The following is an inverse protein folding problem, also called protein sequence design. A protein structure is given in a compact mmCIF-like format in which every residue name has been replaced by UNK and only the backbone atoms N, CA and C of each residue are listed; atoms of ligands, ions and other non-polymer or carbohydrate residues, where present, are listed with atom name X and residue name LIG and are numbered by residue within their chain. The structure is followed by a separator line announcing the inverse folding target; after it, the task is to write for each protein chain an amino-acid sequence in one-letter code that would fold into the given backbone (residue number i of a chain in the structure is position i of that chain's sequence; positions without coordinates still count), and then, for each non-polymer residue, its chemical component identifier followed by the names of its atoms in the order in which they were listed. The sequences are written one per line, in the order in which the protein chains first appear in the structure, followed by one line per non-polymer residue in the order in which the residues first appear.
data_IF_541469673354
#
_entry.id   IF_541469673354
#
_cell.length_a   1.000
_cell.length_b   1.000
_cell.length_c   1.000
_cell.angle_alpha   90.00
_cell.angle_beta   90.00
_cell.angle_gamma   90.00
#
_symmetry.space_group_name_H-M   'P 1'
#
loop_
_entity.id
_entity.type
_entity.pdbx_description
1 polymer ?
#
# COMPACT_ATOMS: atom_id res chain seq x y z
N UNK A 1 62.07 38.64 13.70
CA UNK A 1 61.71 39.25 14.37
C UNK A 1 59.85 38.93 14.23
N UNK A 2 59.21 39.54 13.38
CA UNK A 2 57.57 38.56 13.36
C UNK A 2 57.15 37.80 13.72
N UNK A 3 58.03 36.38 13.38
CA UNK A 3 57.67 35.11 13.36
C UNK A 3 58.29 34.53 14.31
N UNK A 4 59.22 35.02 14.89
CA UNK A 4 59.87 34.63 16.49
C UNK A 4 58.81 35.21 17.99
N UNK A 5 58.54 36.19 17.69
CA UNK A 5 57.27 36.49 18.62
C UNK A 5 56.06 35.82 18.15
N UNK A 6 55.55 35.38 17.08
CA UNK A 6 54.68 34.20 17.02
C UNK A 6 54.73 32.84 17.77
N UNK A 7 55.93 32.26 17.53
CA UNK A 7 56.37 30.96 17.91
C UNK A 7 56.78 31.32 19.33
N UNK A 8 57.13 32.08 20.32
CA UNK A 8 57.26 32.46 21.70
C UNK A 8 56.03 32.61 21.91
N UNK A 9 54.77 33.24 21.29
CA UNK A 9 53.57 33.18 21.69
C UNK A 9 52.83 32.03 21.46
N UNK A 10 52.99 31.04 20.94
CA UNK A 10 53.12 29.73 21.00
C UNK A 10 52.83 29.02 22.07
N UNK A 11 54.52 29.12 22.63
CA UNK A 11 55.38 28.02 23.46
C UNK A 11 54.85 28.83 24.97
N UNK A 12 54.32 29.90 25.25
CA UNK A 12 53.61 29.70 26.40
C UNK A 12 52.55 28.78 26.71
N UNK A 13 52.89 28.05 28.16
CA UNK A 13 51.64 27.44 28.65
C UNK A 13 50.52 27.75 28.74
N UNK A 14 50.26 29.02 29.08
CA UNK A 14 48.82 29.69 29.04
C UNK A 14 48.29 29.58 28.03
N UNK A 15 49.23 30.16 26.97
CA UNK A 15 48.58 29.89 25.05
C UNK A 15 47.85 28.87 24.69
N UNK A 16 48.60 27.64 25.11
CA UNK A 16 48.73 25.85 24.73
C UNK A 16 47.44 25.40 25.48
N UNK A 17 47.12 25.47 26.53
CA UNK A 17 46.19 25.66 27.38
C UNK A 17 44.59 26.01 26.75
N UNK A 18 44.76 27.31 26.60
CA UNK A 18 43.82 28.03 26.12
C UNK A 18 43.34 27.56 24.46
N UNK A 19 44.55 27.52 23.73
CA UNK A 19 44.62 26.88 21.92
C UNK A 19 44.03 25.09 21.97
N UNK A 20 44.22 24.42 23.19
CA UNK A 20 43.83 23.17 23.40
C UNK A 20 42.32 22.85 23.83
N UNK A 21 42.00 24.24 24.89
CA UNK A 21 40.48 24.08 25.26
C UNK A 21 39.65 24.31 24.10
N UNK A 22 40.10 25.33 23.55
CA UNK A 22 39.10 25.96 21.84
C UNK A 22 39.17 24.53 21.10
N UNK A 23 40.35 24.10 21.05
CA UNK A 23 39.95 22.39 20.14
C UNK A 23 39.11 21.32 20.63
N UNK A 24 39.10 21.37 21.76
CA UNK A 24 38.17 20.22 22.29
C UNK A 24 36.73 20.96 22.72
N UNK A 25 36.09 22.21 22.96
CA UNK A 25 35.04 23.02 22.47
C UNK A 25 34.41 22.37 20.76
N UNK A 26 35.18 22.96 20.16
CA UNK A 26 35.31 22.94 18.72
C UNK A 26 34.66 20.71 18.35
N UNK A 27 35.52 19.77 19.30
CA UNK A 27 35.70 18.69 18.85
C UNK A 27 34.03 18.14 19.32
N UNK A 28 34.06 18.62 20.58
CA UNK A 28 32.60 18.27 21.10
C UNK A 28 31.51 19.14 20.57
N UNK A 29 31.70 20.23 20.08
CA UNK A 29 30.88 20.99 19.20
C UNK A 29 30.43 20.34 17.88
N UNK A 30 31.38 19.90 17.40
CA UNK A 30 31.08 19.27 15.88
C UNK A 30 30.60 17.74 16.16
N UNK A 31 30.67 17.28 17.09
CA UNK A 31 30.66 15.85 17.90
C UNK A 31 28.85 15.84 18.16
N UNK A 32 28.24 16.92 18.60
CA UNK A 32 27.26 17.60 19.02
C UNK A 32 26.27 17.36 17.99
N UNK A 33 26.66 17.81 16.75
CA UNK A 33 26.28 18.53 15.40
C UNK A 33 25.66 16.80 15.09
N UNK A 34 24.34 16.56 15.52
CA UNK A 34 23.31 14.80 15.35
C UNK A 34 23.40 14.83 13.74
N UNK A 35 23.35 13.88 12.68
CA UNK A 35 22.68 13.91 11.52
C UNK A 35 22.40 15.02 10.77
N UNK A 36 22.90 15.98 10.47
CA UNK A 36 22.20 16.87 9.32
C UNK A 36 20.93 16.09 8.03
N UNK A 37 19.63 16.21 9.04
CA UNK A 37 18.67 15.89 8.53
C UNK A 37 18.43 16.12 6.58
N UNK A 38 18.89 15.55 5.80
CA UNK A 38 18.62 15.75 4.34
C UNK A 38 17.09 16.60 4.45
N UNK A 39 16.89 17.49 3.70
CA UNK A 39 15.79 17.98 3.11
C UNK A 39 15.75 16.95 1.68
N UNK A 40 15.28 15.88 1.79
CA UNK A 40 14.81 14.94 0.87
C UNK A 40 13.02 14.58 0.96
N UNK A 41 12.51 14.11 -0.04
CA UNK A 41 11.09 13.64 0.13
C UNK A 41 10.53 12.96 1.17
N UNK A 42 9.18 13.41 1.34
CA UNK A 42 8.59 13.01 2.74
C UNK A 42 9.45 11.42 3.52
N UNK A 43 8.99 10.65 2.59
CA UNK A 43 9.95 9.18 2.81
C UNK A 43 10.90 9.22 3.57
N UNK A 44 11.90 9.84 3.43
CA UNK A 44 13.47 9.85 3.66
C UNK A 44 13.23 10.43 5.12
N UNK A 45 12.51 11.41 5.17
CA UNK A 45 12.40 12.11 6.69
C UNK A 45 11.74 11.04 8.05
N UNK A 46 10.54 9.99 7.16
CA UNK A 46 10.13 9.49 7.97
C UNK A 46 11.29 7.89 8.67
N UNK A 47 12.02 7.27 7.21
CA UNK A 47 13.12 6.17 7.97
C UNK A 47 13.97 7.22 8.40
N UNK A 48 14.40 8.12 8.49
CA UNK A 48 15.64 8.48 9.47
C UNK A 48 14.77 8.70 10.53
N UNK A 49 13.86 9.34 10.83
CA UNK A 49 13.13 9.23 12.16
C UNK A 49 13.07 8.14 12.76
N UNK A 50 12.39 6.79 12.00
CA UNK A 50 12.79 5.44 12.57
C UNK A 50 13.80 5.11 12.86
N UNK A 51 14.80 5.06 12.27
CA UNK A 51 16.05 5.01 12.37
C UNK A 51 16.83 5.17 13.76
N UNK A 52 16.73 6.64 13.85
CA UNK A 52 16.73 6.97 14.91
C UNK A 52 16.28 6.88 16.30
N UNK A 53 14.73 6.38 16.16
CA UNK A 53 14.10 6.07 17.32
C UNK A 53 14.86 4.89 17.69
N UNK A 54 15.08 3.88 16.30
CA UNK A 54 15.33 2.91 17.11
C UNK A 54 16.82 2.97 17.82
N UNK A 55 17.89 3.74 17.26
CA UNK A 55 19.19 3.78 17.84
C UNK A 55 19.11 4.60 19.12
N UNK A 56 17.85 4.87 19.61
CA UNK A 56 17.67 5.27 20.91
C UNK A 56 17.16 4.73 21.81
N UNK A 57 16.65 3.30 21.76
CA UNK A 57 15.71 2.61 22.50
C UNK A 57 14.43 3.27 22.30
N UNK A 58 13.93 4.57 21.65
CA UNK A 58 12.38 4.50 21.92
C UNK A 58 11.65 3.70 20.99
N UNK A 59 10.38 3.70 21.37
CA UNK A 59 8.94 2.72 20.48
C UNK A 59 9.22 3.76 19.00
N UNK A 60 8.94 3.19 18.13
CA UNK A 60 9.42 3.44 16.91
C UNK A 60 7.24 3.34 16.50
N UNK A 61 7.34 5.06 16.34
CA UNK A 61 5.74 5.19 15.83
C UNK A 61 5.69 4.89 13.81
N UNK A 62 5.79 3.44 13.96
CA UNK A 62 5.20 3.11 12.15
C UNK A 62 4.39 3.32 11.97
N UNK A 63 4.06 4.55 11.09
CA UNK A 63 3.25 4.63 10.00
C UNK A 63 2.55 3.53 9.78
N UNK A 64 1.21 3.78 10.01
CA UNK A 64 0.07 2.67 9.68
C UNK A 64 0.35 2.94 7.94
N UNK A 65 0.76 1.86 6.96
CA UNK A 65 0.97 1.36 6.16
C UNK A 65 -0.18 1.24 5.59
N UNK A 66 -0.81 2.54 4.82
CA UNK A 66 -2.40 2.17 4.35
C UNK A 66 -2.15 0.63 3.54
N UNK A 67 -3.34 0.29 3.46
CA UNK A 67 -3.46 -1.52 2.49
C UNK A 67 -3.84 -0.70 1.04
N UNK A 68 -3.35 -1.66 0.25
CA UNK A 68 -3.44 -1.03 -1.25
C UNK A 68 -4.79 -0.70 -1.48
N UNK A 69 -5.94 -1.34 -0.88
CA UNK A 69 -7.26 -1.54 -1.08
C UNK A 69 -7.89 0.19 -0.69
N UNK A 70 -6.75 0.60 0.62
CA UNK A 70 -6.95 1.88 0.92
C UNK A 70 -6.76 3.17 -0.08
N UNK A 71 -5.61 2.86 -0.64
CA UNK A 71 -5.06 3.69 -1.70
C UNK A 71 -5.63 3.68 -2.93
N UNK A 72 -6.64 2.77 -3.14
CA UNK A 72 -7.17 2.22 -4.56
C UNK A 72 -8.24 2.95 -4.46
N UNK A 73 -9.62 3.00 -3.51
CA UNK A 73 -10.26 3.29 -3.18
C UNK A 73 -10.21 5.09 -2.56
N UNK A 74 -9.09 5.57 -2.12
CA UNK A 74 -9.15 6.64 -2.06
C UNK A 74 -8.50 7.99 -3.55
N UNK A 75 -8.01 6.74 -4.44
CA UNK A 75 -7.32 7.07 -5.97
C UNK A 75 -9.13 6.91 -6.72
N UNK A 76 -9.72 5.94 -7.15
CA UNK A 76 -11.02 5.61 -7.43
C UNK A 76 -12.70 6.18 -7.00
N UNK A 77 -12.39 6.72 -5.78
CA UNK A 77 -13.68 7.06 -4.64
C UNK A 77 -14.23 9.03 -5.68
N UNK A 78 -12.96 9.54 -6.16
CA UNK A 78 -13.52 11.16 -6.54
C UNK A 78 -14.07 10.98 -8.05
N UNK A 79 -12.96 9.45 -8.70
CA UNK A 79 -13.70 9.66 -9.64
C UNK A 79 -14.87 9.00 -10.43
N UNK A 80 -15.46 7.98 -9.53
CA UNK A 80 -16.87 7.23 -9.25
C UNK A 80 -17.93 8.52 -8.83
N UNK A 81 -17.68 9.01 -8.22
CA UNK A 81 -18.68 10.13 -7.73
C UNK A 81 -18.92 10.84 -8.93
N UNK A 82 -17.57 11.92 -10.01
CA UNK A 82 -17.58 12.40 -10.84
C UNK A 82 -18.49 11.80 -11.96
N UNK A 83 -18.51 10.25 -12.22
CA UNK A 83 -19.51 9.63 -12.79
C UNK A 83 -20.61 9.63 -12.42
N UNK A 84 -21.10 9.99 -11.58
CA UNK A 84 -22.66 9.60 -10.59
C UNK A 84 -22.83 8.48 -10.19
N UNK A 85 -21.66 7.26 -10.07
CA UNK A 85 -21.84 6.15 -9.09
C UNK A 85 -21.02 6.17 -8.08
N UNK A 86 -22.36 6.19 -7.18
CA UNK A 86 -22.47 5.76 -5.41
C UNK A 86 -21.91 4.61 -5.59
N UNK A 87 -20.97 4.67 -4.16
CA UNK A 87 -20.36 3.78 -3.48
C UNK A 87 -21.52 3.24 -2.18
N UNK A 88 -21.31 1.46 -2.19
CA UNK A 88 -22.33 1.22 -1.36
C UNK A 88 -21.78 1.47 0.38
N UNK A 89 -22.61 2.03 0.83
CA UNK A 89 -22.32 2.74 2.46
C UNK A 89 -21.52 1.51 3.16
N UNK A 90 -21.74 0.53 3.10
CA UNK A 90 -21.30 -1.14 3.66
C UNK A 90 -20.23 -1.44 3.24
N UNK A 91 -18.67 -1.19 3.74
CA UNK A 91 -17.40 -2.10 3.14
C UNK A 91 -16.31 -1.55 3.20
N UNK A 92 -16.67 0.18 2.87
CA UNK A 92 -15.76 1.16 3.20
C UNK A 92 -14.33 0.90 1.54
N UNK A 93 -14.46 -0.17 0.69
CA UNK A 93 -13.46 -0.80 0.14
C UNK A 93 -14.13 -0.72 -1.11
N UNK A 94 -13.72 -0.26 -2.31
CA UNK A 94 -13.66 -0.38 -3.76
C UNK A 94 -13.26 -1.88 -3.87
N UNK A 95 -14.19 -3.27 -3.94
CA UNK A 95 -13.31 -4.75 -4.24
C UNK A 95 -12.77 -4.15 -5.78
N UNK A 96 -11.67 -4.56 -5.70
CA UNK A 96 -11.14 -4.93 -7.16
C UNK A 96 -11.82 -6.00 -8.11
N UNK A 97 -12.65 -6.59 -6.98
CA UNK A 97 -13.47 -7.81 -7.60
C UNK A 97 -14.39 -7.10 -8.86
N UNK A 98 -15.26 -5.90 -8.60
CA UNK A 98 -16.04 -5.25 -8.85
C UNK A 98 -16.30 -4.49 -10.22
N UNK A 99 -15.15 -4.95 -11.05
CA UNK A 99 -15.48 -4.33 -12.13
C UNK A 99 -16.74 -4.70 -13.61
N UNK A 100 -16.91 -6.32 -12.99
CA UNK A 100 -17.63 -7.08 -14.12
C UNK A 100 -19.10 -6.78 -13.38
N UNK A 101 -20.60 -7.07 -14.52
CA UNK A 101 -21.50 -7.46 -13.58
C UNK A 101 -21.74 -8.97 -12.94
N UNK A 102 -20.89 -9.90 -13.68
CA UNK A 102 -20.52 -11.45 -13.19
C UNK A 102 -20.15 -10.83 -11.59
N UNK A 103 -18.86 -10.65 -11.39
CA UNK A 103 -18.30 -10.00 -10.30
C UNK A 103 -19.62 -9.52 -9.04
N UNK A 104 -19.86 -8.54 -9.41
CA UNK A 104 -20.94 -7.97 -9.00
C UNK A 104 -21.89 -8.64 -8.40
N UNK A 105 -22.50 -9.53 -9.28
CA UNK A 105 -23.95 -10.76 -8.57
C UNK A 105 -22.88 -11.46 -7.96
N UNK A 106 -21.52 -12.17 -7.93
CA UNK A 106 -21.24 -13.14 -7.19
C UNK A 106 -21.25 -12.30 -5.50
N UNK A 107 -20.99 -11.15 -5.67
CA UNK A 107 -20.91 -10.28 -4.60
C UNK A 107 -22.44 -10.29 -3.90
N UNK A 108 -23.33 -10.11 -4.39
CA UNK A 108 -24.75 -10.02 -3.99
C UNK A 108 -24.94 -11.51 -3.87
N UNK A 109 -24.78 -12.81 -3.91
CA UNK A 109 -25.04 -13.81 -3.72
C UNK A 109 -24.10 -14.22 -2.50
N UNK A 110 -23.32 -13.58 -2.26
CA UNK A 110 -22.15 -13.52 -1.30
C UNK A 110 -23.07 -13.34 0.28
N UNK A 111 -23.32 -11.95 -0.16
CA UNK A 111 -23.82 -11.20 0.82
C UNK A 111 -25.72 -12.13 1.12
N UNK A 112 -26.39 -12.65 0.22
CA UNK A 112 -27.68 -13.46 0.60
C UNK A 112 -27.06 -14.72 1.14
N UNK A 113 -26.37 -15.29 0.97
CA UNK A 113 -25.99 -16.66 1.55
C UNK A 113 -24.60 -16.57 2.52
N UNK A 114 -23.79 -16.08 2.74
CA UNK A 114 -22.74 -15.93 3.77
C UNK A 114 -21.71 -16.98 3.47
N UNK A 115 -22.02 -17.85 2.15
CA UNK A 115 -21.21 -19.15 2.06
C UNK A 115 -20.01 -18.71 1.00
N UNK A 116 -19.67 -17.79 0.81
CA UNK A 116 -18.38 -17.09 -0.03
C UNK A 116 -17.73 -15.96 0.27
N UNK A 117 -16.56 -16.41 0.42
CA UNK A 117 -15.42 -15.59 0.56
C UNK A 117 -14.97 -14.28 -0.66
N UNK A 118 -14.05 -13.51 -0.64
CA UNK A 118 -13.92 -12.58 -1.48
C UNK A 118 -12.43 -13.30 -2.80
N UNK A 119 -11.91 -14.47 -1.75
CA UNK A 119 -11.10 -14.96 -2.93
C UNK A 119 -11.22 -15.89 -3.50
N UNK A 120 -12.74 -16.54 -3.03
CA UNK A 120 -13.89 -17.76 -4.02
C UNK A 120 -14.34 -16.71 -5.43
N UNK A 121 -14.71 -15.62 -5.17
CA UNK A 121 -14.94 -14.70 -6.15
C UNK A 121 -14.09 -14.53 -6.75
N UNK A 122 -12.63 -14.19 -6.80
CA UNK A 122 -11.38 -14.10 -7.44
C UNK A 122 -11.18 -15.13 -8.40
N UNK A 123 -11.20 -15.96 -7.62
CA UNK A 123 -10.90 -17.36 -7.91
C UNK A 123 -11.79 -17.97 -9.33
N UNK A 124 -12.97 -17.65 -9.23
CA UNK A 124 -13.84 -18.00 -9.85
C UNK A 124 -14.08 -17.26 -11.33
N UNK A 125 -13.46 -15.98 -11.10
CA UNK A 125 -13.62 -14.78 -12.40
C UNK A 125 -12.11 -15.05 -13.07
N UNK A 126 -11.17 -15.32 -12.31
CA UNK A 126 -9.90 -16.20 -12.78
C UNK A 126 -10.11 -17.10 -13.71
N UNK A 127 -10.59 -18.30 -13.13
CA UNK A 127 -11.36 -19.70 -14.21
C UNK A 127 -12.08 -19.23 -15.23
N UNK A 128 -13.15 -18.37 -14.87
CA UNK A 128 -13.70 -18.49 -16.51
C UNK A 128 -12.94 -17.74 -17.15
N UNK A 129 -11.91 -16.57 -16.73
CA UNK A 129 -10.95 -15.95 -17.65
C UNK A 129 -10.29 -17.13 -18.24
N UNK A 130 -9.54 -17.80 -17.52
CA UNK A 130 -8.78 -19.06 -18.30
C UNK A 130 -9.27 -20.11 -19.16
N UNK A 131 -10.65 -20.40 -19.04
CA UNK A 131 -11.51 -20.92 -19.54
C UNK A 131 -10.91 -21.72 -21.30
N UNK A 132 -10.57 -22.45 -21.48
CA UNK A 132 -10.92 -22.46 -23.50
C UNK A 132 -12.13 -22.77 -24.08
N UNK A 133 -12.94 -22.87 -23.31
CA UNK A 133 -14.32 -23.26 -23.56
C UNK A 133 -15.91 -23.20 -23.33
N UNK A 134 -16.51 -22.17 -24.01
CA UNK A 134 -17.75 -22.13 -23.35
C UNK A 134 -18.96 -23.21 -21.93
N UNK A 135 -18.37 -24.68 -22.47
CA UNK A 135 -18.88 -25.48 -21.42
C UNK A 135 -18.00 -25.64 -20.29
N UNK A 136 -16.46 -25.28 -20.07
CA UNK A 136 -15.73 -25.47 -19.15
C UNK A 136 -16.14 -24.02 -17.99
N UNK A 137 -17.07 -22.80 -18.79
CA UNK A 137 -17.39 -21.57 -18.28
C UNK A 137 -18.41 -22.20 -17.49
N UNK A 138 -19.35 -22.45 -18.16
CA UNK A 138 -20.45 -23.46 -18.01
C UNK A 138 -20.42 -24.14 -16.42
N UNK A 139 -19.48 -25.49 -16.47
CA UNK A 139 -18.96 -26.21 -15.57
C UNK A 139 -18.85 -25.72 -13.78
N UNK A 140 -18.37 -23.66 -14.23
CA UNK A 140 -17.04 -23.49 -13.11
C UNK A 140 -18.95 -22.81 -12.64
N UNK A 141 -19.64 -21.92 -13.52
CA UNK A 141 -20.95 -21.48 -12.97
C UNK A 141 -21.46 -22.74 -12.48
N UNK A 142 -21.84 -23.52 -13.08
CA UNK A 142 -22.81 -24.69 -12.03
C UNK A 142 -22.20 -25.30 -10.96
N UNK A 143 -20.62 -25.35 -10.73
CA UNK A 143 -20.24 -25.55 -9.38
C UNK A 143 -20.43 -24.76 -8.44
N UNK A 144 -20.39 -23.30 -8.82
CA UNK A 144 -20.26 -22.01 -8.18
C UNK A 144 -22.22 -22.15 -7.40
N UNK A 145 -22.83 -22.15 -8.79
CA UNK A 145 -24.11 -22.03 -8.15
C UNK A 145 -24.31 -23.00 -7.19
N UNK A 146 -23.97 -24.19 -7.32
CA UNK A 146 -24.25 -25.40 -6.60
C UNK A 146 -23.73 -25.14 -4.74
N UNK A 147 -22.46 -24.41 -4.79
CA UNK A 147 -22.02 -24.04 -3.32
C UNK A 147 -22.61 -23.05 -2.60
N UNK A 148 -23.24 -21.74 -3.82
CA UNK A 148 -24.05 -20.97 -3.31
C UNK A 148 -25.35 -21.34 -2.89
N UNK A 149 -25.49 -22.66 -3.39
CA UNK A 149 -27.23 -23.15 -2.93
C UNK A 149 -28.11 -21.93 -3.71
N UNK A 150 -27.81 -21.84 -5.09
CA UNK A 150 -29.04 -20.75 -5.94
C UNK A 150 -29.76 -21.00 -6.47
N UNK A 151 -31.13 -20.48 -6.40
CA UNK A 151 -32.39 -21.38 -7.53
C UNK A 151 -31.91 -21.66 -8.72
N UNK A 152 -32.45 -22.26 -9.71
CA UNK A 152 -32.38 -22.25 -11.23
C UNK A 152 -32.65 -21.34 -11.72
N UNK A 153 -33.58 -20.38 -11.67
CA UNK A 153 -33.27 -18.92 -12.25
C UNK A 153 -31.93 -18.71 -12.12
N UNK A 154 -31.42 -18.44 -10.66
CA UNK A 154 -30.25 -17.50 -10.43
C UNK A 154 -28.92 -18.47 -11.38
N UNK A 155 -29.17 -19.56 -11.12
CA UNK A 155 -28.12 -20.48 -11.93
C UNK A 155 -28.33 -20.05 -13.37
N UNK A 156 -29.25 -19.65 -14.35
CA UNK A 156 -29.58 -19.54 -15.07
C UNK A 156 -28.71 -18.05 -15.31
N UNK A 157 -28.66 -17.09 -14.73
CA UNK A 157 -28.11 -15.58 -14.69
C UNK A 157 -27.34 -16.14 -14.56
N UNK A 158 -26.73 -16.48 -13.55
CA UNK A 158 -25.37 -16.38 -13.26
C UNK A 158 -24.39 -17.42 -14.48
N UNK A 159 -24.97 -18.33 -15.33
CA UNK A 159 -24.30 -18.82 -16.14
C UNK A 159 -24.53 -17.86 -17.63
N UNK A 160 -25.24 -17.02 -17.94
CA UNK A 160 -25.36 -16.29 -18.76
C UNK A 160 -24.36 -14.89 -18.48
N UNK A 161 -24.31 -14.63 -17.24
CA UNK A 161 -23.25 -13.52 -17.23
C UNK A 161 -22.05 -13.93 -17.05
N UNK A 162 -21.35 -15.27 -16.79
CA UNK A 162 -19.98 -16.11 -17.16
C UNK A 162 -19.84 -15.96 -18.20
N UNK A 163 -20.72 -16.86 -19.22
CA UNK A 163 -20.71 -16.25 -20.49
C UNK A 163 -20.17 -15.11 -21.02
N UNK A 164 -20.76 -14.29 -20.70
CA UNK A 164 -20.86 -12.76 -21.28
C UNK A 164 -19.56 -12.21 -20.68
N UNK A 165 -18.71 -12.81 -19.40
CA UNK A 165 -17.52 -12.18 -18.77
C UNK A 165 -16.70 -12.79 -19.61
N UNK A 166 -16.49 -13.95 -20.01
CA UNK A 166 -15.95 -15.23 -20.92
C UNK A 166 -15.35 -14.26 -22.26
N UNK A 167 -16.68 -13.92 -22.95
CA UNK A 167 -16.65 -13.77 -24.10
C UNK A 167 -16.10 -11.95 -24.51
N UNK A 168 -16.58 -11.39 -23.74
CA UNK A 168 -15.94 -9.58 -23.27
C UNK A 168 -14.04 -10.40 -23.42
N UNK A 169 -13.44 -11.35 -22.24
CA UNK A 169 -12.17 -11.42 -22.19
C UNK A 169 -11.33 -11.82 -23.16
N UNK A 170 -11.94 -13.07 -24.05
CA UNK A 170 -11.75 -13.22 -25.00
C UNK A 170 -11.32 -12.29 -26.37
N UNK A 171 -12.53 -11.12 -26.51
CA UNK A 171 -12.32 -10.54 -27.39
C UNK A 171 -11.30 -9.02 -27.35
N UNK A 172 -11.22 -9.23 -25.94
CA UNK A 172 -10.04 -8.20 -25.72
C UNK A 172 -8.23 -8.43 -25.96
N UNK A 173 -8.25 -10.03 -26.02
CA UNK A 173 -6.91 -10.70 -26.38
C UNK A 173 -6.36 -10.79 -27.59
#
# INVERSE_FOLDING_TARGET
MQLEGIFNLLLNPLVLILLVGIIVILIVAVSRRGPKVPLGPPILKILVKMKSAVEKGSKVDVPIAKTRQQLITETFEPKLQEAGIELPKKGGYIPLVASSDLSQKLVEYKEQTGKFDDDEIEATIEGIHAAETEKEVDDIAETVSDHLGLSDSQKQELGHLAREEWNRHKDSE
#
